data_IF_873601439268
#
_entry.id   IF_873601439268
#
_cell.length_a   1.000
_cell.length_b   1.000
_cell.length_c   1.000
_cell.angle_alpha   90.00
_cell.angle_beta   90.00
_cell.angle_gamma   90.00
#
_symmetry.space_group_name_H-M   'P 1'
#
loop_
_entity.id
_entity.type
_entity.pdbx_description
1 polymer ?
#
# COMPACT_ATOMS: atom_id res chain seq x y z
N UNK A 1 14.34 -1.76 -12.57
CA UNK A 1 15.49 -2.37 -12.19
C UNK A 1 16.36 -1.83 -11.35
N UNK A 2 16.84 -2.80 -10.08
CA UNK A 2 17.75 -2.28 -8.81
C UNK A 2 18.63 -3.10 -9.12
N UNK A 3 19.79 -2.97 -8.85
CA UNK A 3 21.34 -3.49 -8.63
C UNK A 3 21.55 -3.52 -7.24
N UNK A 4 22.35 -4.64 -7.10
CA UNK A 4 23.06 -4.66 -5.87
C UNK A 4 24.50 -5.68 -6.16
N UNK A 5 25.19 -5.47 -5.19
CA UNK A 5 26.58 -6.40 -4.98
C UNK A 5 26.72 -7.45 -4.37
N UNK A 6 26.87 -8.85 -5.03
CA UNK A 6 27.14 -10.03 -4.29
C UNK A 6 27.84 -10.00 -3.18
N UNK A 7 29.10 -9.48 -3.04
CA UNK A 7 30.23 -9.05 -2.52
C UNK A 7 29.88 -8.42 -1.05
N UNK A 8 28.56 -7.53 -0.97
CA UNK A 8 28.12 -6.79 0.08
C UNK A 8 27.11 -7.53 1.05
N UNK A 9 27.91 -7.64 2.25
CA UNK A 9 26.95 -7.81 3.09
C UNK A 9 25.74 -7.30 3.85
N UNK A 10 25.66 -5.64 3.00
CA UNK A 10 24.84 -4.90 3.69
C UNK A 10 23.26 -4.76 3.44
N UNK A 11 23.05 -5.60 2.33
CA UNK A 11 21.76 -5.95 1.54
C UNK A 11 21.23 -4.20 0.80
N UNK A 12 22.07 -3.45 0.25
CA UNK A 12 21.47 -2.70 -0.39
C UNK A 12 21.79 -2.57 -1.67
N UNK A 13 20.48 -1.93 -2.23
CA UNK A 13 20.29 -1.78 -3.49
C UNK A 13 20.39 -0.39 -3.98
N UNK A 14 20.79 -0.38 -5.55
CA UNK A 14 20.85 0.97 -6.00
C UNK A 14 20.50 0.63 -7.38
N UNK A 15 20.01 2.06 -8.03
CA UNK A 15 19.42 2.77 -9.27
C UNK A 15 20.43 2.66 -10.47
N UNK A 16 20.78 2.21 -11.47
CA UNK A 16 21.60 2.68 -12.94
C UNK A 16 22.44 3.91 -12.81
N UNK A 17 23.48 4.11 -12.56
CA UNK A 17 24.28 5.27 -12.22
C UNK A 17 24.39 5.30 -10.79
N UNK A 18 24.27 4.87 -10.07
CA UNK A 18 24.74 5.23 -8.71
C UNK A 18 26.52 4.71 -8.80
N UNK A 19 27.47 5.29 -8.17
CA UNK A 19 28.91 5.08 -8.03
C UNK A 19 29.01 4.02 -7.28
N UNK A 20 28.49 3.60 -6.23
CA UNK A 20 28.54 2.75 -5.78
C UNK A 20 28.58 0.92 -6.44
N UNK A 21 27.86 1.26 -7.37
CA UNK A 21 27.76 -0.25 -8.05
C UNK A 21 28.47 0.14 -9.64
N UNK A 22 28.54 0.98 -9.90
CA UNK A 22 28.98 1.60 -11.06
C UNK A 22 30.53 1.41 -11.20
N UNK A 23 31.08 0.92 -10.49
CA UNK A 23 32.47 0.59 -9.49
C UNK A 23 32.60 -1.04 -10.03
N UNK A 24 31.91 -1.38 -9.50
CA UNK A 24 31.78 -3.26 -9.14
C UNK A 24 31.61 -3.62 -10.45
N UNK A 25 32.84 -4.74 -10.47
CA UNK A 25 32.59 -5.51 -11.58
C UNK A 25 30.97 -6.14 -12.25
N UNK A 26 31.14 -6.71 -13.56
CA UNK A 26 29.64 -6.93 -13.76
C UNK A 26 28.89 -8.20 -13.33
N UNK A 27 30.51 -9.33 -12.95
CA UNK A 27 30.02 -10.71 -12.58
C UNK A 27 29.46 -10.66 -10.95
N UNK A 28 29.94 -9.40 -10.00
CA UNK A 28 29.47 -9.30 -9.08
C UNK A 28 28.17 -8.63 -8.82
N UNK A 29 27.40 -8.49 -9.87
CA UNK A 29 26.26 -7.33 -9.45
C UNK A 29 25.14 -8.55 -9.97
N UNK A 30 24.00 -8.11 -8.63
CA UNK A 30 22.92 -9.02 -9.14
C UNK A 30 22.02 -8.01 -9.31
N UNK A 31 20.01 -8.31 -9.35
CA UNK A 31 19.54 -7.58 -10.14
C UNK A 31 18.02 -7.88 -9.08
N UNK A 32 17.32 -7.34 -9.30
CA UNK A 32 15.85 -7.26 -8.79
C UNK A 32 15.02 -6.51 -9.99
N UNK A 33 14.05 -6.45 -10.44
CA UNK A 33 12.67 -6.21 -11.30
C UNK A 33 12.16 -5.07 -9.89
N UNK A 34 11.96 -5.71 -9.15
CA UNK A 34 10.98 -4.65 -8.65
C UNK A 34 11.29 -4.72 -6.85
N UNK A 35 11.08 -2.76 -6.75
CA UNK A 35 11.48 -2.80 -5.04
C UNK A 35 10.84 -3.62 -3.79
N UNK A 36 9.42 -3.81 -4.14
CA UNK A 36 8.84 -5.07 -3.45
C UNK A 36 9.51 -6.04 -2.95
N UNK A 37 10.13 -6.58 -4.35
CA UNK A 37 11.15 -8.00 -4.38
C UNK A 37 12.43 -7.91 -3.66
N UNK A 38 12.95 -6.64 -3.53
CA UNK A 38 14.33 -6.49 -2.68
C UNK A 38 14.14 -6.58 -1.48
N UNK A 39 12.97 -5.65 -1.15
CA UNK A 39 12.50 -5.55 0.35
C UNK A 39 11.77 -7.11 1.21
N UNK A 40 11.48 -7.54 0.51
CA UNK A 40 11.13 -9.00 0.99
C UNK A 40 12.31 -9.71 1.30
N UNK A 41 13.37 -9.94 0.30
CA UNK A 41 14.49 -9.95 0.62
C UNK A 41 15.61 -9.66 1.58
N UNK A 42 15.19 -8.19 2.57
CA UNK A 42 15.62 -7.91 3.21
C UNK A 42 16.52 -6.55 3.09
N UNK A 43 16.58 -6.53 1.60
CA UNK A 43 17.59 -5.59 1.26
C UNK A 43 16.45 -4.10 1.52
N UNK A 44 17.50 -2.82 1.39
CA UNK A 44 17.66 -1.25 1.65
C UNK A 44 17.93 -0.47 0.70
N UNK A 45 17.05 0.31 0.37
CA UNK A 45 17.92 1.46 -1.16
C UNK A 45 18.87 1.96 -0.44
N UNK A 46 20.14 2.24 -1.20
CA UNK A 46 20.80 3.81 -1.06
C UNK A 46 20.04 4.56 -0.38
N UNK A 47 21.04 5.19 0.60
CA UNK A 47 20.94 6.63 1.17
C UNK A 47 20.99 7.68 -0.26
N UNK A 48 21.75 7.26 -1.12
CA UNK A 48 22.17 8.32 -2.60
C UNK A 48 20.98 7.77 -3.57
N UNK A 49 20.66 6.60 -3.19
CA UNK A 49 19.52 6.81 -4.42
C UNK A 49 18.34 7.08 -4.19
N UNK A 50 17.95 7.37 -2.87
CA UNK A 50 16.80 7.10 -2.19
C UNK A 50 16.17 8.50 -2.66
N UNK A 51 15.02 8.88 -3.00
CA UNK A 51 14.47 10.30 -3.49
C UNK A 51 14.26 10.80 -2.61
N UNK A 52 12.92 10.17 -1.73
CA UNK A 52 12.34 10.16 -0.20
C UNK A 52 13.36 10.55 0.83
N UNK A 53 14.74 10.15 0.80
CA UNK A 53 15.96 10.38 1.66
C UNK A 53 16.46 12.01 1.22
N UNK A 54 16.29 12.18 0.28
CA UNK A 54 16.49 13.71 -0.61
C UNK A 54 15.75 14.74 -0.01
N UNK A 55 14.30 14.27 -0.15
CA UNK A 55 13.20 15.42 -0.09
C UNK A 55 13.45 15.20 1.07
N UNK A 56 13.13 14.19 2.05
CA UNK A 56 13.59 14.35 3.72
C UNK A 56 14.25 15.68 4.44
N UNK A 57 15.41 14.47 3.86
CA UNK A 57 16.49 16.06 4.61
C UNK A 57 16.18 17.61 3.85
N UNK A 58 15.77 17.91 2.49
CA UNK A 58 15.73 19.40 2.53
C UNK A 58 14.16 19.77 2.68
N UNK A 59 13.55 19.46 3.16
CA UNK A 59 12.01 19.25 3.82
C UNK A 59 11.60 19.33 5.34
N UNK A 60 12.37 18.49 6.08
CA UNK A 60 12.63 17.92 7.50
C UNK A 60 11.55 19.38 8.05
N UNK A 61 12.84 20.56 8.81
CA UNK A 61 12.36 21.76 9.39
C UNK A 61 10.68 21.82 8.68
N UNK A 62 10.71 22.40 7.60
CA UNK A 62 8.97 22.58 7.10
C UNK A 62 8.20 21.62 7.29
N UNK A 63 8.35 20.30 7.02
CA UNK A 63 7.38 18.79 7.77
C UNK A 63 7.21 19.22 9.35
N UNK A 64 8.34 19.62 10.08
CA UNK A 64 8.61 19.35 11.44
C UNK A 64 7.24 20.67 11.53
N UNK A 65 7.61 21.85 11.60
CA UNK A 65 6.93 23.12 11.97
C UNK A 65 4.97 23.03 11.12
N UNK A 66 4.96 22.39 10.11
CA UNK A 66 3.58 21.93 9.64
C UNK A 66 2.65 21.29 10.83
N UNK A 67 3.35 19.99 11.01
CA UNK A 67 3.02 19.07 11.86
C UNK A 67 2.60 19.81 13.01
N UNK A 68 3.36 20.34 13.96
CA UNK A 68 3.03 21.13 15.10
C UNK A 68 2.14 21.58 14.86
N UNK A 69 2.03 22.38 14.13
CA UNK A 69 0.95 23.37 13.56
C UNK A 69 -0.56 22.60 13.07
N UNK A 70 -0.70 21.91 12.99
CA UNK A 70 -2.00 20.89 12.65
C UNK A 70 -2.05 19.74 13.79
N UNK A 71 -1.42 19.52 14.26
CA UNK A 71 -1.12 18.36 15.59
C UNK A 71 -1.13 16.55 14.56
N UNK A 72 0.25 16.90 14.08
CA UNK A 72 0.45 15.48 13.05
C UNK A 72 1.37 14.92 14.04
N UNK A 73 1.95 13.35 14.16
CA UNK A 73 2.92 13.32 14.74
C UNK A 73 3.49 12.48 12.87
N UNK A 74 4.79 12.81 12.93
CA UNK A 74 5.24 11.39 11.76
C UNK A 74 6.66 10.50 12.35
N UNK A 75 6.82 9.94 11.34
CA UNK A 75 8.54 8.94 11.91
C UNK A 75 9.15 8.66 10.60
N UNK A 76 10.33 8.99 10.24
CA UNK A 76 10.51 8.96 8.63
C UNK A 76 11.45 7.59 8.72
N UNK A 77 11.20 6.42 8.26
CA UNK A 77 12.33 5.46 8.21
C UNK A 77 12.61 5.59 6.72
N UNK A 78 13.85 4.51 6.28
CA UNK A 78 14.36 4.54 4.89
C UNK A 78 13.23 3.70 3.57
N UNK A 79 12.55 3.39 4.10
CA UNK A 79 11.27 2.70 3.40
C UNK A 79 10.23 3.11 3.71
N UNK A 80 9.78 4.44 4.01
CA UNK A 80 8.96 5.11 4.08
C UNK A 80 8.31 5.96 5.54
N UNK A 81 8.06 7.41 5.32
CA UNK A 81 7.62 8.36 6.16
C UNK A 81 5.95 7.89 6.50
N UNK A 82 5.80 7.37 8.19
CA UNK A 82 4.80 7.23 8.60
C UNK A 82 4.13 8.39 8.98
N UNK A 83 2.34 8.78 8.80
CA UNK A 83 2.44 10.15 9.58
C UNK A 83 0.84 9.41 9.84
N UNK A 84 0.76 10.17 11.51
CA UNK A 84 -0.53 9.44 12.13
C UNK A 84 -0.79 11.06 12.80
N UNK A 85 -2.40 10.98 12.51
CA UNK A 85 -2.89 11.71 12.66
C UNK A 85 -4.12 11.29 13.84
N UNK A 86 -4.76 12.42 14.72
CA UNK A 86 -5.73 12.00 15.50
C UNK A 86 -6.79 10.45 15.27
N UNK A 87 -7.30 10.28 13.75
CA UNK A 87 -8.09 9.74 13.56
C UNK A 87 -7.44 8.34 12.51
N UNK A 88 -6.53 8.45 11.73
CA UNK A 88 -5.77 7.67 11.10
C UNK A 88 -4.35 7.72 10.57
N UNK A 89 -4.05 6.60 9.79
CA UNK A 89 -2.65 6.28 9.99
C UNK A 89 -2.57 6.48 8.42
N UNK A 90 -1.06 7.23 8.06
CA UNK A 90 -0.63 7.23 6.79
C UNK A 90 0.81 6.59 6.37
N UNK A 91 1.05 6.31 5.30
CA UNK A 91 2.88 6.15 4.58
C UNK A 91 2.91 6.65 3.23
N UNK A 92 3.78 7.30 3.29
CA UNK A 92 4.46 8.00 1.96
C UNK A 92 5.21 7.11 1.91
N UNK A 93 5.11 6.26 0.88
CA UNK A 93 6.81 4.89 0.13
C UNK A 93 6.78 5.66 -1.15
N UNK A 94 7.89 4.71 -1.81
CA UNK A 94 8.40 4.80 -3.17
C UNK A 94 7.30 3.95 -3.71
N UNK A 95 7.55 3.94 -5.30
CA UNK A 95 6.00 3.27 -5.72
C UNK A 95 7.35 2.23 -6.52
N UNK A 96 7.22 1.00 -6.83
CA UNK A 96 8.03 0.01 -6.94
C UNK A 96 8.42 0.44 -8.95
N UNK A 97 7.47 0.92 -9.71
CA UNK A 97 7.84 0.97 -10.90
C UNK A 97 8.07 2.16 -11.26
N UNK A 98 8.13 3.31 -10.56
CA UNK A 98 8.76 4.60 -10.60
C UNK A 98 9.32 5.65 -9.30
N UNK A 99 10.56 6.27 -9.46
CA UNK A 99 11.10 7.41 -9.13
C UNK A 99 10.09 8.05 -8.27
N UNK A 100 8.48 7.89 -8.08
CA UNK A 100 8.13 8.74 -7.26
C UNK A 100 7.32 8.06 -6.28
N UNK A 101 7.01 9.19 -4.92
CA UNK A 101 6.63 8.72 -4.08
C UNK A 101 4.99 8.49 -4.11
N UNK A 102 4.30 7.61 -3.28
CA UNK A 102 3.31 7.25 -3.44
C UNK A 102 2.26 7.59 -1.82
N UNK A 103 1.13 7.89 -2.00
CA UNK A 103 0.38 7.92 -0.88
C UNK A 103 -0.41 6.62 -0.36
N UNK A 104 -0.55 6.08 0.90
CA UNK A 104 -1.05 4.94 1.40
C UNK A 104 -1.75 5.45 2.51
N UNK A 105 -2.73 4.75 2.66
CA UNK A 105 -3.72 5.44 3.72
C UNK A 105 -4.24 3.83 4.64
N UNK A 106 -4.06 3.83 5.81
CA UNK A 106 -4.67 2.50 6.68
C UNK A 106 -6.36 2.79 6.98
N UNK A 107 -7.18 2.55 6.56
CA UNK A 107 -8.35 2.39 6.54
C UNK A 107 -8.77 1.60 7.84
N UNK A 108 -9.64 1.83 9.03
CA UNK A 108 -9.90 0.76 9.89
C UNK A 108 -10.73 -0.01 9.42
N UNK A 109 -11.71 0.33 8.77
CA UNK A 109 -13.65 0.26 8.19
C UNK A 109 -13.08 -1.42 6.90
N UNK A 110 -12.25 -1.14 6.22
CA UNK A 110 -12.13 -2.31 4.91
C UNK A 110 -11.12 -3.43 5.42
N UNK A 111 -11.91 -4.85 5.47
CA UNK A 111 -11.20 -5.84 5.54
C UNK A 111 -10.97 -6.51 4.23
N UNK A 112 -10.86 -6.49 3.68
CA UNK A 112 -11.13 -6.84 2.26
C UNK A 112 -10.49 -6.03 1.00
N UNK A 113 -9.99 -5.01 0.69
CA UNK A 113 -9.01 -4.86 -0.10
C UNK A 113 -7.79 -5.90 -0.51
N UNK A 114 -7.92 -7.30 -1.13
CA UNK A 114 -7.19 -7.55 -0.98
C UNK A 114 -5.94 -7.62 -2.77
N UNK A 115 -6.13 -6.30 -3.42
CA UNK A 115 -5.59 -6.11 -4.38
C UNK A 115 -4.60 -4.86 -3.96
N UNK A 116 -3.08 -5.21 -4.23
CA UNK A 116 -2.33 -4.27 -4.47
C UNK A 116 -2.07 -3.37 -3.49
N UNK A 117 -1.33 -3.89 -2.07
CA UNK A 117 -0.26 -3.34 -1.44
C UNK A 117 0.77 -3.35 -1.54
N UNK A 118 1.84 -2.27 -1.76
CA UNK A 118 3.30 -2.27 -1.44
C UNK A 118 3.17 -2.60 0.24
N UNK A 119 2.39 -1.89 0.82
CA UNK A 119 2.74 -1.63 2.19
C UNK A 119 1.49 -2.51 2.74
N UNK A 120 1.46 -3.70 3.36
CA UNK A 120 0.33 -4.31 4.15
C UNK A 120 -0.94 -3.85 4.63
N UNK A 121 -2.02 -3.44 4.88
CA UNK A 121 -2.78 -3.10 5.63
C UNK A 121 -2.97 -1.84 5.40
N UNK A 122 -2.67 -1.10 3.81
CA UNK A 122 -3.01 0.51 3.52
C UNK A 122 -3.10 0.01 1.88
N UNK A 123 -4.59 0.95 1.92
CA UNK A 123 -4.69 0.88 0.27
C UNK A 123 -4.25 2.55 0.07
N UNK A 124 -3.64 2.06 -1.41
CA UNK A 124 -3.09 3.41 -1.99
C UNK A 124 -3.97 4.40 -2.36
N UNK A 125 -3.71 5.87 -2.58
CA UNK A 125 -5.02 6.94 -2.56
C UNK A 125 -4.70 7.47 -3.80
N UNK A 126 -3.46 6.91 -4.69
CA UNK A 126 -3.45 7.19 -5.67
C UNK A 126 -3.18 8.83 -6.05
N UNK A 127 -2.51 9.31 -5.27
CA UNK A 127 -2.32 10.84 -5.18
C UNK A 127 -0.78 10.66 -5.44
N UNK A 128 0.11 11.26 -5.99
CA UNK A 128 1.73 11.84 -6.58
C UNK A 128 1.92 12.98 -6.52
N UNK A 129 2.50 13.92 -5.60
CA UNK A 129 3.49 15.06 -5.63
C UNK A 129 5.01 14.86 -5.10
N UNK A 130 5.06 16.29 -6.03
CA UNK A 130 6.72 15.91 -6.21
C UNK A 130 7.48 15.84 -5.03
N UNK A 131 7.09 16.91 -3.65
CA UNK A 131 7.53 16.97 -2.65
C UNK A 131 6.19 16.92 -1.51
N UNK A 132 7.24 17.02 -0.21
CA UNK A 132 6.72 16.06 1.01
C UNK A 132 5.50 16.58 1.58
N UNK A 133 5.70 17.80 1.60
CA UNK A 133 4.79 19.17 2.27
C UNK A 133 3.24 18.63 1.79
N UNK A 134 3.16 18.54 0.39
CA UNK A 134 2.10 18.35 -0.36
C UNK A 134 0.94 17.37 0.24
N UNK A 135 1.82 16.20 0.58
CA UNK A 135 1.06 14.81 0.78
C UNK A 135 0.53 15.27 2.52
N UNK A 136 1.51 16.33 3.66
CA UNK A 136 0.77 16.64 4.79
C UNK A 136 -0.43 17.38 4.64
N UNK A 137 -0.48 18.18 3.60
CA UNK A 137 -1.52 19.09 3.62
C UNK A 137 -2.71 18.59 2.78
N UNK A 138 -2.54 17.15 1.96
CA UNK A 138 -3.90 16.78 1.48
C UNK A 138 -4.00 15.53 3.11
N UNK A 139 -3.35 14.93 3.41
CA UNK A 139 -3.90 14.56 4.94
C UNK A 139 -4.35 15.30 6.10
N UNK A 140 -4.53 16.13 6.11
CA UNK A 140 -5.24 17.51 6.80
C UNK A 140 -6.19 17.47 6.25
N UNK A 141 -6.58 18.13 5.01
CA UNK A 141 -7.65 17.89 4.12
C UNK A 141 -8.58 17.12 4.54
N UNK A 142 -7.78 15.79 3.98
CA UNK A 142 -8.51 14.44 3.75
C UNK A 142 -9.21 14.27 5.16
N UNK A 143 -8.97 14.16 6.35
CA UNK A 143 -9.20 13.72 7.79
C UNK A 143 -10.11 15.47 8.34
N UNK A 144 -9.43 15.98 7.93
CA UNK A 144 -10.62 16.87 8.67
C UNK A 144 -12.29 17.33 7.79
N UNK A 145 -12.41 16.76 6.29
CA UNK A 145 -13.06 16.58 5.51
C UNK A 145 -14.08 15.44 6.01
N UNK A 146 -13.32 13.95 6.35
CA UNK A 146 -13.95 12.87 7.20
C UNK A 146 -14.53 13.19 8.76
N UNK A 147 -13.69 14.31 9.26
CA UNK A 147 -14.62 14.70 10.52
C UNK A 147 -15.52 15.37 10.12
N UNK A 148 -15.93 16.56 9.24
CA UNK A 148 -16.73 16.93 9.11
C UNK A 148 -18.13 15.94 8.10
N UNK A 149 -18.31 14.97 7.32
CA UNK A 149 -18.29 14.08 6.83
C UNK A 149 -18.66 12.78 7.22
N UNK A 150 -19.03 12.36 8.72
CA UNK A 150 -18.83 11.07 9.11
C UNK A 150 -20.16 10.16 8.36
N UNK A 151 -19.56 8.81 7.86
CA UNK A 151 -20.15 8.03 6.90
C UNK A 151 -21.05 7.49 7.97
N UNK A 152 -22.53 7.28 7.34
CA UNK A 152 -23.30 6.79 7.88
C UNK A 152 -23.38 5.59 8.30
N UNK A 153 -23.48 5.32 9.49
CA UNK A 153 -23.33 4.07 10.06
C UNK A 153 -24.03 3.06 9.51
N UNK A 154 -23.17 1.78 8.86
CA UNK A 154 -24.30 0.85 7.95
C UNK A 154 -25.08 0.42 8.68
N UNK A 155 -26.26 0.26 8.02
CA UNK A 155 -27.44 -0.57 8.73
C UNK A 155 -27.22 -1.69 9.13
N UNK A 156 -27.46 -1.85 10.73
CA UNK A 156 -27.14 -2.86 11.28
C UNK A 156 -28.22 -4.20 10.71
N UNK A 157 -27.43 -5.41 10.44
CA UNK A 157 -27.63 -6.48 9.85
C UNK A 157 -29.04 -6.63 10.51
N UNK A 158 -29.97 -6.44 9.86
CA UNK A 158 -31.65 -6.96 10.40
C UNK A 158 -31.33 -8.47 10.73
N UNK A 159 -32.16 -8.88 11.45
CA UNK A 159 -32.25 -10.35 12.11
C UNK A 159 -32.35 -11.36 10.78
N UNK A 160 -32.00 -12.58 11.64
CA UNK A 160 -32.54 -13.38 10.26
C UNK A 160 -34.17 -13.24 9.74
N UNK A 161 -34.18 -13.75 8.67
CA UNK A 161 -35.97 -13.72 8.76
C UNK A 161 -36.49 -14.74 9.40
N UNK A 162 -37.69 -14.81 9.77
CA UNK A 162 -38.54 -15.83 10.61
C UNK A 162 -39.17 -17.00 9.56
N UNK A 163 -38.87 -18.26 9.95
CA UNK A 163 -39.36 -19.38 8.65
C UNK A 163 -40.52 -19.14 8.48
N UNK A 164 -41.15 -19.22 7.35
CA UNK A 164 -42.51 -19.27 7.26
C UNK A 164 -42.27 -17.58 6.60
N UNK A 165 -42.20 -16.25 6.60
CA UNK A 165 -42.05 -15.40 6.37
C UNK A 165 -41.69 -14.98 4.78
N UNK A 166 -42.73 -14.31 4.30
CA UNK A 166 -42.02 -13.69 2.67
C UNK A 166 -40.44 -13.92 2.17
N UNK A 167 -40.15 -13.04 3.13
CA UNK A 167 -38.53 -12.50 3.94
C UNK A 167 -37.56 -13.30 3.32
N UNK A 168 -37.83 -14.76 4.66
CA UNK A 168 -37.15 -15.60 4.68
C UNK A 168 -37.52 -17.20 3.45
N UNK A 169 -38.57 -16.63 2.20
CA UNK A 169 -38.52 -17.43 1.12
C UNK A 169 -37.69 -17.09 0.15
N UNK A 170 -37.68 -15.44 0.42
CA UNK A 170 -36.75 -14.93 -0.51
C UNK A 170 -35.54 -14.89 -0.51
N UNK A 171 -34.96 -14.79 0.95
CA UNK A 171 -33.54 -15.18 1.51
C UNK A 171 -33.05 -16.16 1.22
N UNK A 172 -33.85 -17.44 0.77
CA UNK A 172 -33.52 -18.72 0.82
C UNK A 172 -33.54 -18.96 -0.28
N UNK A 173 -34.65 -18.40 -1.82
CA UNK A 173 -34.32 -18.32 -2.97
C UNK A 173 -32.67 -18.02 -3.45
N UNK A 174 -32.56 -16.46 -2.27
CA UNK A 174 -31.14 -15.69 -3.30
C UNK A 174 -30.08 -16.87 -3.39
N UNK A 175 -30.09 -17.33 -1.65
CA UNK A 175 -28.90 -18.25 -1.05
C UNK A 175 -29.11 -19.69 -1.89
N UNK A 176 -29.97 -20.45 -2.74
CA UNK A 176 -29.75 -21.62 -3.85
C UNK A 176 -29.91 -20.55 -5.09
N UNK A 177 -29.82 -19.97 -5.63
CA UNK A 177 -28.97 -19.02 -6.52
C UNK A 177 -27.93 -18.89 -6.62
N UNK A 178 -27.47 -18.62 -5.19
CA UNK A 178 -25.81 -18.02 -5.21
C UNK A 178 -25.16 -18.97 -5.42
N UNK A 179 -25.52 -20.16 -4.39
CA UNK A 179 -25.38 -21.66 -4.26
C UNK A 179 -24.90 -22.26 -5.50
N UNK A 180 -26.34 -22.40 -6.76
CA UNK A 180 -25.82 -22.85 -8.07
C UNK A 180 -24.47 -22.23 -8.49
N UNK A 181 -24.67 -20.61 -8.17
CA UNK A 181 -23.48 -19.67 -9.02
C UNK A 181 -22.23 -20.20 -8.66
N UNK A 182 -22.19 -20.48 -7.28
CA UNK A 182 -20.58 -21.34 -6.54
C UNK A 182 -19.98 -22.06 -7.05
N UNK A 183 -21.47 -23.15 -7.42
CA UNK A 183 -21.01 -24.26 -7.95
C UNK A 183 -20.34 -24.65 -9.34
N UNK A 184 -21.47 -23.79 -9.94
CA UNK A 184 -20.84 -23.42 -11.77
C UNK A 184 -19.73 -22.93 -11.56
N UNK A 185 -19.17 -21.77 -10.75
CA UNK A 185 -17.78 -21.06 -10.72
C UNK A 185 -17.02 -22.43 -10.42
N UNK A 186 -16.86 -23.01 -9.09
CA UNK A 186 -16.23 -23.84 -8.42
C UNK A 186 -16.26 -25.25 -10.00
N UNK A 187 -16.69 -25.61 -10.58
CA UNK A 187 -16.23 -27.00 -11.86
C UNK A 187 -15.50 -25.80 -12.71
N UNK A 188 -15.65 -24.64 -13.30
CA UNK A 188 -15.15 -23.73 -14.18
C UNK A 188 -14.00 -24.01 -14.04
N UNK A 189 -13.67 -23.47 -12.60
CA UNK A 189 -12.32 -22.94 -12.17
C UNK A 189 -11.32 -24.79 -12.20
N UNK A 190 -12.12 -25.89 -11.80
CA UNK A 190 -11.96 -27.66 -11.73
C UNK A 190 -11.26 -27.45 -12.98
N UNK A 191 -11.68 -27.61 -13.92
CA UNK A 191 -11.83 -27.87 -15.72
C UNK A 191 -10.43 -26.90 -15.98
N UNK A 192 -10.51 -25.47 -15.60
CA UNK A 192 -9.16 -24.69 -15.91
C UNK A 192 -8.16 -25.03 -15.18
N UNK A 193 -8.17 -25.48 -14.25
CA UNK A 193 -7.05 -26.92 -13.31
C UNK A 193 -6.54 -27.26 -13.88
N UNK A 194 -7.51 -28.51 -14.64
CA UNK A 194 -7.15 -29.42 -15.17
C UNK A 194 -6.66 -29.53 -16.95
N UNK A 195 -6.97 -28.38 -17.34
CA UNK A 195 -6.39 -27.80 -18.91
C UNK A 195 -5.16 -27.16 -19.14
N UNK A 196 -4.51 -27.04 -17.72
CA UNK A 196 -3.32 -26.49 -17.24
C UNK A 196 -2.31 -27.33 -17.58
N UNK A 197 -2.95 -28.29 -17.15
CA UNK A 197 -1.64 -29.71 -16.40
C UNK A 197 -1.57 -30.71 -17.58
N UNK A 198 -2.24 -30.35 -19.00
CA UNK A 198 -1.52 -31.52 -20.14
C UNK A 198 -0.96 -29.93 -21.01
#
# INVERSE_FOLDING_TARGET
MYYFSKKSRRHIIHIAGCRHITVVAEENIGTFSNLKEAYREGYQMCQCCNPLNYQYRCESDELLEYSVQNGLSFKYTPKAISVETPRSHWKIALDDNSNHTMLYHQNTYHPGSTACELVPGYHCQQVVYATLLPYFQYIVKHDTYRWRNPLPVAPQKRPPAQKGTKRYRKEQKKARKQAKRASVKNVLRVIEALNITQ
#
